data_IF_653322256841
#
_entry.id   IF_653322256841
#
_cell.length_a   1.000
_cell.length_b   1.000
_cell.length_c   1.000
_cell.angle_alpha   90.00
_cell.angle_beta   90.00
_cell.angle_gamma   90.00
#
_symmetry.space_group_name_H-M   'P 1'
#
loop_
_entity.id
_entity.type
_entity.pdbx_description
1 polymer ?
#
# COMPACT_ATOMS: atom_id res chain seq x y z
N UNK A 1 -15.23 -18.19 17.24
CA UNK A 1 -14.83 -17.52 15.89
C UNK A 1 -13.41 -16.80 16.26
N UNK A 2 -12.91 -16.70 17.98
CA UNK A 2 -11.95 -16.37 17.94
C UNK A 2 -10.40 -17.35 18.04
N UNK A 3 -10.53 -18.80 18.00
CA UNK A 3 -9.36 -19.94 17.42
C UNK A 3 -9.08 -19.63 15.75
N UNK A 4 -9.95 -19.30 15.18
CA UNK A 4 -9.54 -19.04 13.42
C UNK A 4 -8.98 -18.19 13.27
N UNK A 5 -9.45 -16.74 13.55
CA UNK A 5 -8.38 -15.55 13.73
C UNK A 5 -6.87 -15.65 14.49
N UNK A 6 -6.72 -15.91 15.40
CA UNK A 6 -5.99 -16.56 16.01
C UNK A 6 -4.47 -17.74 14.98
N UNK A 7 -5.15 -18.25 14.66
CA UNK A 7 -4.77 -19.01 13.39
C UNK A 7 -4.13 -18.44 12.19
N UNK A 8 -5.27 -17.47 11.76
CA UNK A 8 -4.48 -16.83 10.78
C UNK A 8 -3.74 -16.04 11.19
N UNK A 9 -3.33 -15.36 12.30
CA UNK A 9 -2.61 -14.70 12.83
C UNK A 9 -1.00 -15.20 12.94
N UNK A 10 -1.49 -16.31 13.46
CA UNK A 10 -0.16 -17.27 13.51
C UNK A 10 0.50 -17.71 12.14
N UNK A 11 -0.25 -18.16 10.82
CA UNK A 11 0.21 -17.97 9.96
C UNK A 11 0.59 -16.71 9.23
N UNK A 12 0.11 -15.84 9.31
CA UNK A 12 0.45 -14.98 9.15
C UNK A 12 2.08 -14.45 9.16
N UNK A 13 2.37 -14.24 10.88
CA UNK A 13 3.47 -14.17 10.75
C UNK A 13 4.14 -14.97 10.80
N UNK A 14 4.66 -16.19 10.44
CA UNK A 14 4.97 -17.43 10.21
C UNK A 14 5.53 -16.96 8.66
N UNK A 15 4.30 -16.51 7.71
CA UNK A 15 4.64 -15.93 6.51
C UNK A 15 5.78 -14.92 6.20
N UNK A 16 5.30 -13.67 7.18
CA UNK A 16 6.17 -12.40 7.89
C UNK A 16 7.28 -12.63 7.78
N UNK A 17 7.72 -13.81 9.13
CA UNK A 17 9.24 -13.85 9.01
C UNK A 17 10.14 -14.60 7.76
N UNK A 18 9.34 -15.68 6.91
CA UNK A 18 9.79 -16.38 6.16
C UNK A 18 10.16 -15.43 5.02
N UNK A 19 9.56 -14.70 4.84
CA UNK A 19 9.86 -13.15 3.93
C UNK A 19 10.72 -12.28 4.11
N UNK A 20 11.09 -12.00 5.54
CA UNK A 20 11.60 -11.16 5.93
C UNK A 20 13.05 -12.03 6.00
N UNK A 21 13.56 -12.70 5.93
CA UNK A 21 14.49 -13.90 6.15
C UNK A 21 15.33 -14.08 4.77
N UNK A 22 14.06 -14.15 3.39
CA UNK A 22 14.09 -13.84 1.91
C UNK A 22 14.94 -12.67 1.63
N UNK A 23 14.10 -11.84 2.26
CA UNK A 23 14.54 -10.24 1.94
C UNK A 23 15.87 -9.76 2.10
N UNK A 24 16.23 -10.48 3.44
CA UNK A 24 17.51 -9.78 3.95
C UNK A 24 18.71 -10.67 3.40
N UNK A 25 18.77 -11.98 2.88
CA UNK A 25 19.44 -12.82 2.45
C UNK A 25 19.66 -11.99 1.33
N UNK A 26 18.85 -11.49 0.23
CA UNK A 26 18.66 -11.32 -1.21
C UNK A 26 19.82 -9.45 -1.27
N UNK A 27 19.87 -8.91 0.41
CA UNK A 27 20.48 -7.78 0.18
C UNK A 27 22.16 -7.52 -0.74
N UNK A 28 22.34 -6.49 -0.81
CA UNK A 28 21.50 -5.19 -1.26
C UNK A 28 20.61 -5.56 -2.61
N UNK A 29 20.44 -6.84 -3.04
CA UNK A 29 19.08 -6.80 -4.24
C UNK A 29 17.73 -6.26 -3.90
N UNK A 30 16.62 -6.24 -4.13
CA UNK A 30 15.29 -6.52 -3.93
C UNK A 30 15.21 -7.73 -4.33
N UNK A 31 13.73 -8.77 -4.25
CA UNK A 31 13.05 -9.65 -4.21
C UNK A 31 12.05 -9.76 -5.46
N UNK A 32 11.78 -10.20 -6.04
CA UNK A 32 10.22 -10.03 -6.73
C UNK A 32 9.40 -11.09 -6.29
N UNK A 33 7.90 -11.01 -6.61
CA UNK A 33 6.92 -11.35 -5.85
C UNK A 33 7.04 -13.37 -6.08
N UNK A 34 7.89 -13.62 -7.52
CA UNK A 34 7.71 -14.85 -8.01
C UNK A 34 9.30 -15.67 -7.16
N UNK A 35 9.93 -14.63 -6.93
CA UNK A 35 11.45 -15.06 -6.23
C UNK A 35 10.78 -15.54 -4.94
N UNK A 36 10.16 -14.43 -4.11
CA UNK A 36 9.25 -14.84 -2.71
C UNK A 36 8.45 -15.96 -2.55
N UNK A 37 7.93 -15.97 -3.61
CA UNK A 37 7.22 -17.60 -3.74
C UNK A 37 7.92 -18.91 -4.16
N UNK A 38 9.40 -18.93 -4.62
CA UNK A 38 9.95 -19.73 -5.03
C UNK A 38 10.59 -20.51 -4.14
N UNK A 39 11.38 -19.35 -3.00
CA UNK A 39 12.34 -18.84 -1.72
C UNK A 39 11.68 -19.70 -0.65
N UNK A 40 10.18 -19.05 -0.53
CA UNK A 40 9.71 -19.66 0.05
C UNK A 40 8.30 -20.81 0.31
N UNK A 41 8.04 -20.93 -0.68
CA UNK A 41 7.55 -21.92 -0.69
C UNK A 41 6.43 -21.87 -0.43
N UNK A 42 5.70 -20.53 -1.02
CA UNK A 42 4.74 -19.88 -0.01
C UNK A 42 4.04 -19.71 -1.74
N UNK A 43 2.23 -20.03 -1.24
CA UNK A 43 1.02 -19.38 -2.95
C UNK A 43 1.34 -17.67 -2.55
N UNK A 44 1.25 -16.87 -3.76
CA UNK A 44 0.95 -15.74 -3.99
C UNK A 44 -0.41 -15.15 -3.08
N UNK A 45 -1.52 -15.31 -2.31
CA UNK A 45 -1.80 -15.53 -1.20
C UNK A 45 -1.18 -15.50 0.06
N UNK A 46 -0.86 -16.41 0.42
CA UNK A 46 0.36 -16.02 1.74
C UNK A 46 1.53 -15.15 1.79
N UNK A 47 1.94 -14.93 0.32
CA UNK A 47 3.06 -13.96 0.51
C UNK A 47 2.18 -12.72 0.56
N UNK A 48 0.74 -12.50 -0.03
CA UNK A 48 0.31 -11.26 0.18
C UNK A 48 -0.19 -10.48 1.53
N UNK A 49 -0.50 -11.95 2.38
CA UNK A 49 -0.79 -11.69 3.77
C UNK A 49 0.71 -11.56 4.72
N UNK A 50 1.50 -12.35 4.33
CA UNK A 50 2.52 -12.10 5.01
C UNK A 50 3.48 -11.10 4.97
N UNK A 51 3.51 -10.57 3.92
CA UNK A 51 3.90 -8.46 3.01
C UNK A 51 3.08 -7.63 4.15
N UNK A 52 1.59 -8.07 4.50
CA UNK A 52 1.01 -7.16 4.87
C UNK A 52 1.03 -7.59 6.44
N UNK A 53 1.42 -8.56 7.26
CA UNK A 53 2.02 -8.96 8.67
C UNK A 53 3.71 -8.17 8.61
N UNK A 54 4.28 -7.98 7.99
CA UNK A 54 5.71 -7.88 7.71
C UNK A 54 5.52 -6.38 8.35
N UNK A 55 4.49 -5.77 7.67
CA UNK A 55 5.02 -4.00 7.26
C UNK A 55 4.02 -3.54 8.75
N UNK A 56 3.25 -4.21 8.86
CA UNK A 56 2.40 -4.23 10.53
C UNK A 56 3.69 -3.91 11.45
N UNK A 57 4.81 -5.37 11.61
CA UNK A 57 5.42 -5.64 12.86
C UNK A 57 6.78 -4.44 12.47
N UNK A 58 7.25 -4.11 11.50
CA UNK A 58 8.05 -2.76 10.84
C UNK A 58 7.54 -2.20 11.44
N UNK A 59 6.25 -1.54 11.31
CA UNK A 59 5.74 -0.46 11.46
C UNK A 59 6.25 -0.03 13.46
N UNK A 60 5.74 -1.32 13.93
CA UNK A 60 5.54 -1.59 15.45
C UNK A 60 7.00 -1.54 16.39
N UNK A 61 7.57 -2.06 15.57
CA UNK A 61 9.37 -2.03 15.98
C UNK A 61 10.03 -0.95 15.48
N UNK A 62 9.71 0.25 14.52
CA UNK A 62 10.52 1.51 14.06
C UNK A 62 11.62 1.02 13.13
N UNK A 63 11.44 -0.43 12.17
CA UNK A 63 12.56 -0.83 11.57
C UNK A 63 12.49 0.37 10.03
N UNK A 64 13.39 -0.13 9.47
CA UNK A 64 13.31 0.86 8.25
C UNK A 64 11.91 -0.07 7.07
N UNK A 65 11.45 0.53 6.47
CA UNK A 65 10.36 0.45 5.64
C UNK A 65 10.65 -0.73 4.60
N UNK A 66 9.55 -1.20 4.51
CA UNK A 66 9.21 -2.10 3.59
C UNK A 66 9.19 -1.47 1.74
N UNK A 67 9.91 -1.45 1.23
CA UNK A 67 9.35 -0.81 -0.31
C UNK A 67 9.07 -1.51 -1.42
N UNK A 68 8.35 -1.46 -2.35
CA UNK A 68 8.02 -2.33 -3.63
C UNK A 68 7.97 -1.14 -4.62
N UNK A 69 9.08 -1.31 -5.39
CA UNK A 69 9.41 -0.73 -6.99
C UNK A 69 9.47 -1.73 -7.85
N UNK A 70 9.05 -1.03 -9.42
CA UNK A 70 9.09 -2.15 -10.27
C UNK A 70 10.76 -2.31 -10.34
N UNK A 71 11.72 -1.53 -10.50
CA UNK A 71 12.45 -1.36 -10.66
C UNK A 71 13.48 -2.41 -9.92
N UNK A 72 13.27 -1.98 -8.79
CA UNK A 72 14.33 -2.64 -7.05
C UNK A 72 13.52 -3.81 -6.68
N UNK A 73 11.97 -4.48 -7.13
CA UNK A 73 11.31 -5.32 -6.82
C UNK A 73 10.91 -4.72 -4.81
N UNK A 74 10.64 -6.12 -4.06
CA UNK A 74 10.92 -5.85 -2.57
C UNK A 74 12.12 -5.72 -2.20
N UNK A 75 12.18 -4.61 -1.25
CA UNK A 75 13.15 -3.99 -0.23
C UNK A 75 13.37 -3.50 0.53
N UNK A 76 13.87 -3.85 1.63
CA UNK A 76 14.36 -2.25 2.75
C UNK A 76 15.25 -1.39 2.42
N UNK A 77 14.51 -0.13 2.84
CA UNK A 77 15.23 1.03 2.44
C UNK A 77 15.35 1.93 3.82
N UNK A 78 16.59 2.66 3.95
CA UNK A 78 16.97 3.22 4.63
C UNK A 78 17.29 4.86 4.46
N UNK A 79 17.33 4.52 3.15
CA UNK A 79 17.41 6.37 2.49
C UNK A 79 16.38 6.72 2.31
N UNK A 80 16.25 8.44 3.07
CA UNK A 80 15.32 9.13 3.54
C UNK A 80 14.85 9.63 1.70
N UNK A 81 15.70 10.21 1.21
CA UNK A 81 15.41 10.25 -0.17
C UNK A 81 14.64 9.42 -1.00
N UNK A 82 15.20 8.35 -0.73
CA UNK A 82 14.17 6.98 -1.65
C UNK A 82 12.33 6.82 -0.80
N UNK A 83 13.04 6.97 0.21
CA UNK A 83 11.73 6.93 0.68
C UNK A 83 10.35 8.27 0.54
N UNK A 84 11.38 9.34 0.60
CA UNK A 84 10.11 10.73 0.45
C UNK A 84 9.60 10.89 -1.17
N UNK A 85 10.54 9.37 -1.99
CA UNK A 85 10.30 9.50 -3.55
C UNK A 85 9.01 8.19 -3.69
N UNK A 86 9.10 7.51 -2.85
CA UNK A 86 8.42 6.14 -2.72
C UNK A 86 6.88 6.99 -2.08
N UNK A 87 6.73 7.84 -0.74
CA UNK A 87 5.85 8.21 0.05
C UNK A 87 4.75 9.30 -1.43
N UNK A 88 5.72 10.01 -1.91
CA UNK A 88 5.00 10.84 -3.00
C UNK A 88 4.66 10.00 -4.19
N UNK A 89 5.20 8.98 -4.40
CA UNK A 89 4.78 7.78 -5.49
C UNK A 89 3.13 7.36 -4.88
N UNK A 90 3.22 6.78 -3.84
CA UNK A 90 1.99 6.00 -3.35
C UNK A 90 0.75 7.10 -3.24
N UNK A 91 1.12 8.41 -3.03
CA UNK A 91 -0.08 9.65 -2.77
C UNK A 91 -0.51 9.56 -4.13
N UNK A 92 0.18 10.28 -4.65
CA UNK A 92 0.44 9.76 -6.29
C UNK A 92 -0.95 9.25 -6.53
N UNK A 93 -0.44 7.75 -6.87
CA UNK A 93 -1.72 6.65 -7.01
C UNK A 93 -2.98 6.55 -5.93
N UNK A 94 -3.07 6.74 -4.74
CA UNK A 94 -4.51 7.44 -4.58
C UNK A 94 -5.00 8.49 -4.55
N UNK A 95 -4.39 9.89 -5.07
CA UNK A 95 -4.93 10.57 -5.88
C UNK A 95 -5.37 10.22 -7.45
N UNK A 96 -5.07 9.73 -7.77
CA UNK A 96 -5.73 8.94 -9.05
C UNK A 96 -6.79 8.09 -8.81
N UNK A 97 -6.87 7.46 -7.83
CA UNK A 97 -7.62 6.67 -7.74
C UNK A 97 -9.14 7.78 -7.03
N UNK A 98 -8.80 8.29 -6.02
CA UNK A 98 -9.88 8.86 -5.58
C UNK A 98 -10.14 9.72 -6.66
N UNK A 99 -9.75 10.41 -7.95
CA UNK A 99 -10.35 11.46 -9.11
C UNK A 99 -11.18 10.40 -9.56
N UNK A 100 -10.27 9.01 -9.88
CA UNK A 100 -11.60 8.07 -10.51
C UNK A 100 -12.72 7.86 -10.37
N UNK A 101 -12.83 7.78 -8.52
CA UNK A 101 -14.00 7.49 -7.85
C UNK A 101 -14.93 8.96 -8.05
N UNK A 102 -14.26 9.87 -7.68
CA UNK A 102 -14.89 10.95 -8.33
C UNK A 102 -15.79 11.40 -9.60
N UNK A 103 -14.98 11.29 -10.60
CA UNK A 103 -15.76 11.05 -12.01
C UNK A 103 -16.70 10.06 -12.18
N UNK A 104 -15.68 9.01 -12.00
CA UNK A 104 -16.62 7.41 -12.51
C UNK A 104 -17.76 7.35 -11.97
N UNK A 105 -17.87 7.75 -10.86
CA UNK A 105 -19.19 6.99 -9.96
C UNK A 105 -19.85 8.03 -8.87
N UNK A 106 -19.30 9.16 -8.17
CA UNK A 106 -19.62 10.16 -7.62
C UNK A 106 -20.29 10.82 -8.47
N UNK A 107 -19.87 11.67 -9.13
CA UNK A 107 -20.25 12.45 -10.11
C UNK A 107 -21.84 12.15 -10.89
N UNK A 108 -21.57 10.92 -11.31
CA UNK A 108 -22.80 10.43 -11.71
C UNK A 108 -24.31 9.89 -10.57
N UNK A 109 -23.37 9.73 -9.78
CA UNK A 109 -24.22 9.60 -8.55
C UNK A 109 -24.85 10.64 -8.15
N UNK A 110 -24.43 11.97 -7.94
CA UNK A 110 -24.99 13.52 -7.12
C UNK A 110 -25.93 14.01 -9.01
N UNK A 111 -25.88 13.34 -9.75
CA UNK A 111 -26.45 13.64 -11.43
C UNK A 111 -28.17 13.24 -10.81
N UNK A 112 -27.73 12.22 -10.68
CA UNK A 112 -29.10 11.31 -10.37
C UNK A 112 -29.90 11.37 -9.32
N UNK A 113 -29.21 11.88 -8.16
CA UNK A 113 -30.51 12.32 -6.80
C UNK A 113 -29.40 13.86 -6.46
N UNK A 114 -29.64 14.59 -7.18
CA UNK A 114 -29.17 15.61 -6.69
C UNK A 114 -29.37 16.41 -5.15
N UNK A 115 -30.25 15.91 -4.74
CA UNK A 115 -31.26 16.43 -3.47
C UNK A 115 -30.53 15.62 -2.51
N UNK A 116 -29.79 14.48 -2.68
CA UNK A 116 -29.50 13.68 -1.58
C UNK A 116 -28.12 14.43 -0.93
N UNK A 117 -28.67 14.53 0.39
CA UNK A 117 -27.28 15.05 1.90
C UNK A 117 -26.05 14.29 1.56
N UNK A 118 -26.55 12.78 1.49
CA UNK A 118 -25.39 12.00 1.32
C UNK A 118 -23.91 12.23 0.48
N UNK A 119 -24.76 11.83 -1.03
CA UNK A 119 -23.94 12.04 -1.91
C UNK A 119 -23.29 13.42 -2.24
N UNK A 120 -23.97 14.94 -1.44
CA UNK A 120 -23.62 15.71 -1.60
C UNK A 120 -22.52 16.09 -0.93
N UNK A 121 -22.76 15.58 0.55
CA UNK A 121 -21.31 15.56 1.57
C UNK A 121 -19.98 14.60 1.10
N UNK A 122 -20.52 13.85 0.35
CA UNK A 122 -19.71 12.82 -0.40
C UNK A 122 -18.23 13.67 -1.12
N UNK A 123 -19.26 14.19 -2.23
CA UNK A 123 -18.57 15.14 -3.09
C UNK A 123 -17.76 15.62 -2.60
N UNK A 124 -17.83 16.77 -1.28
CA UNK A 124 -17.04 17.63 -1.19
C UNK A 124 -16.26 16.97 0.07
N UNK A 125 -15.89 16.36 0.93
CA UNK A 125 -15.19 15.03 1.36
C UNK A 125 -14.25 14.45 0.37
N UNK A 126 -14.55 13.97 -0.66
CA UNK A 126 -13.66 13.71 -1.63
C UNK A 126 -12.61 14.69 -2.34
N UNK A 127 -13.60 15.97 -2.62
CA UNK A 127 -12.34 17.25 -3.17
C UNK A 127 -11.64 17.99 -2.51
N UNK A 128 -12.10 17.94 -1.05
CA UNK A 128 -11.31 18.37 -0.01
C UNK A 128 -9.63 17.02 0.33
N UNK A 129 -9.89 15.79 0.42
CA UNK A 129 -8.90 14.80 0.12
C UNK A 129 -8.41 15.10 -1.09
N UNK A 130 -8.87 15.07 -2.39
CA UNK A 130 -8.12 15.56 -3.42
C UNK A 130 -7.28 16.67 -3.48
N UNK A 131 -7.78 17.61 -2.80
CA UNK A 131 -6.98 18.81 -2.68
C UNK A 131 -5.94 19.17 -1.66
N UNK A 132 -5.49 18.04 -0.57
CA UNK A 132 -4.81 17.93 0.24
C UNK A 132 -4.04 16.93 -0.37
N UNK A 133 -4.15 16.09 -1.28
CA UNK A 133 -3.15 14.54 -1.47
C UNK A 133 -2.55 15.64 -3.18
N UNK A 134 -3.01 16.65 -3.84
CA UNK A 134 -2.49 17.31 -4.55
C UNK A 134 -1.78 18.17 -4.14
N UNK A 135 -1.87 19.04 -2.91
CA UNK A 135 -0.57 19.69 -2.38
C UNK A 135 0.97 19.17 -1.80
N UNK A 136 0.70 17.77 -1.68
CA UNK A 136 1.45 16.65 -0.91
C UNK A 136 2.35 16.62 -2.17
N UNK A 137 1.56 16.55 -3.47
CA UNK A 137 1.87 15.56 -4.95
C UNK A 137 2.52 16.93 -6.08
N UNK A 138 3.44 18.42 -5.73
CA UNK A 138 3.12 19.57 -6.43
C UNK A 138 3.49 19.26 -7.94
N UNK A 139 2.56 19.54 -8.62
CA UNK A 139 2.94 19.14 -10.15
C UNK A 139 4.09 19.44 -10.16
N UNK A 140 5.05 18.85 -10.94
CA UNK A 140 6.34 18.97 -11.21
C UNK A 140 6.17 19.86 -12.55
N UNK A 141 6.32 21.01 -12.44
CA UNK A 141 6.27 22.06 -13.12
C UNK A 141 7.44 21.64 -14.66
N UNK A 142 7.18 21.66 -15.51
CA UNK A 142 7.65 22.26 -16.80
C UNK A 142 8.99 23.11 -16.64
#
# INVERSE_FOLDING_TARGET
MARRSRHRGEAAEGHAEAIHKTLMEARPAGVEMPQLMRSTERTQSQIRSGLAMLRDVIAKKGRPPLRYSRADAYQYTSDPQELQEYEVHVVRQILTLIRRLITGTVISHAALYPEDRWVRHLVAQLKAVETILDNITPRNGR
#
